data_IF_821413948209
#
_entry.id   IF_821413948209
#
_cell.length_a   1.000
_cell.length_b   1.000
_cell.length_c   1.000
_cell.angle_alpha   90.00
_cell.angle_beta   90.00
_cell.angle_gamma   90.00
#
_symmetry.space_group_name_H-M   'P 1'
#
loop_
_entity.id
_entity.type
_entity.pdbx_description
1 polymer ?
2 water ?
#
# COMPACT_ATOMS: atom_id res chain seq x y z
N UNK A 4 -25.23 -9.32 0.03
CA UNK A 4 -24.32 -9.85 1.09
C UNK A 4 -24.04 -11.37 0.97
N UNK A 5 -24.59 -12.05 -0.03
CA UNK A 5 -24.27 -13.46 -0.27
C UNK A 5 -22.83 -13.52 -0.73
N UNK A 6 -22.07 -14.42 -0.12
CA UNK A 6 -20.73 -14.82 -0.54
C UNK A 6 -20.87 -15.96 -1.55
N UNK A 7 -20.15 -15.91 -2.68
CA UNK A 7 -20.17 -17.00 -3.65
C UNK A 7 -18.78 -17.64 -3.68
N UNK A 8 -18.74 -18.96 -3.75
CA UNK A 8 -17.51 -19.75 -3.85
C UNK A 8 -17.53 -20.58 -5.12
N UNK A 9 -16.42 -20.59 -5.86
CA UNK A 9 -16.27 -21.45 -7.04
C UNK A 9 -14.95 -22.21 -6.91
N UNK A 10 -14.93 -23.47 -7.30
CA UNK A 10 -13.67 -24.22 -7.33
C UNK A 10 -12.81 -23.65 -8.44
N UNK A 11 -11.53 -24.00 -8.41
CA UNK A 11 -10.59 -23.42 -9.37
C UNK A 11 -11.02 -23.69 -10.81
N UNK A 12 -11.64 -24.85 -11.03
CA UNK A 12 -11.98 -25.33 -12.37
C UNK A 12 -13.34 -24.81 -12.85
N UNK A 13 -14.06 -24.14 -11.94
CA UNK A 13 -15.33 -23.45 -12.23
C UNK A 13 -16.44 -24.39 -12.67
N UNK A 14 -16.47 -25.56 -12.05
CA UNK A 14 -17.50 -26.54 -12.28
C UNK A 14 -18.48 -26.63 -11.13
N UNK A 15 -18.08 -26.15 -9.95
CA UNK A 15 -18.91 -26.15 -8.78
C UNK A 15 -18.91 -24.72 -8.23
N UNK A 16 -20.09 -24.12 -8.17
CA UNK A 16 -20.26 -22.77 -7.65
C UNK A 16 -21.50 -22.71 -6.80
N UNK A 17 -21.38 -22.06 -5.65
CA UNK A 17 -22.52 -21.90 -4.81
C UNK A 17 -22.38 -20.77 -3.79
N UNK A 18 -23.50 -20.50 -3.14
CA UNK A 18 -23.55 -19.55 -2.05
C UNK A 18 -22.90 -20.24 -0.84
N UNK A 19 -21.92 -19.55 -0.23
CA UNK A 19 -21.29 -20.06 0.97
C UNK A 19 -22.19 -19.91 2.19
N UNK A 20 -22.37 -20.99 2.96
CA UNK A 20 -23.34 -20.93 4.08
C UNK A 20 -22.83 -21.27 5.47
N UNK A 21 -21.94 -22.24 5.61
CA UNK A 21 -21.69 -22.74 6.97
C UNK A 21 -20.53 -22.05 7.70
N UNK A 22 -20.45 -20.73 7.55
CA UNK A 22 -19.29 -20.00 8.07
C UNK A 22 -19.60 -19.18 9.32
N UNK A 23 -18.56 -18.99 10.12
CA UNK A 23 -18.68 -18.25 11.36
C UNK A 23 -18.65 -16.75 11.03
N UNK A 24 -19.79 -16.10 11.21
CA UNK A 24 -19.94 -14.68 10.90
C UNK A 24 -19.01 -13.82 11.75
N UNK A 25 -18.81 -14.21 13.00
CA UNK A 25 -17.86 -13.49 13.85
C UNK A 25 -16.38 -13.71 13.46
N UNK A 26 -16.09 -14.83 12.81
CA UNK A 26 -14.76 -15.13 12.33
C UNK A 26 -14.41 -14.23 11.15
N UNK A 27 -15.43 -13.83 10.38
CA UNK A 27 -15.20 -13.37 9.01
C UNK A 27 -14.56 -12.00 9.04
N UNK A 28 -13.39 -11.92 8.42
CA UNK A 28 -12.54 -10.76 8.54
C UNK A 28 -12.03 -10.34 7.19
N UNK A 29 -12.15 -9.05 6.86
CA UNK A 29 -11.53 -8.48 5.66
C UNK A 29 -10.44 -7.52 6.14
N UNK A 30 -9.23 -7.70 5.64
CA UNK A 30 -8.10 -6.90 6.13
C UNK A 30 -7.33 -6.37 4.92
N UNK A 31 -6.90 -5.12 5.01
CA UNK A 31 -6.10 -4.48 3.98
C UNK A 31 -5.02 -3.65 4.68
N UNK A 32 -3.84 -3.73 4.12
CA UNK A 32 -2.70 -2.88 4.53
C UNK A 32 -2.03 -2.41 3.25
N UNK A 33 -1.86 -1.10 3.15
CA UNK A 33 -1.36 -0.45 1.96
C UNK A 33 -0.10 -1.11 1.39
N UNK A 34 -0.19 -1.55 0.13
CA UNK A 34 0.89 -2.24 -0.58
C UNK A 34 1.56 -3.38 0.20
N UNK A 35 0.76 -4.10 0.98
CA UNK A 35 1.30 -5.23 1.69
C UNK A 35 0.36 -6.41 1.58
N UNK A 36 -0.91 -6.23 1.92
CA UNK A 36 -1.85 -7.33 1.88
C UNK A 36 -3.29 -6.87 1.73
N UNK A 37 -4.11 -7.72 1.12
CA UNK A 37 -5.52 -7.53 1.09
C UNK A 37 -6.10 -8.95 1.06
N UNK A 38 -6.88 -9.30 2.08
CA UNK A 38 -7.33 -10.68 2.20
C UNK A 38 -8.64 -10.76 2.97
N UNK A 39 -9.28 -11.91 2.81
CA UNK A 39 -10.34 -12.31 3.73
C UNK A 39 -9.89 -13.59 4.47
N UNK A 40 -10.35 -13.75 5.70
CA UNK A 40 -10.17 -15.00 6.42
C UNK A 40 -11.46 -15.30 7.14
N UNK A 41 -11.78 -16.58 7.19
CA UNK A 41 -12.96 -17.05 7.87
C UNK A 41 -12.84 -18.54 8.19
N UNK A 42 -13.74 -18.98 9.06
CA UNK A 42 -13.85 -20.38 9.50
C UNK A 42 -15.21 -20.94 9.05
N UNK A 43 -15.17 -22.16 8.53
CA UNK A 43 -16.37 -22.88 8.08
C UNK A 43 -16.35 -24.23 8.80
N UNK A 44 -17.49 -24.63 9.33
CA UNK A 44 -17.66 -25.96 9.94
C UNK A 44 -18.65 -26.70 9.10
N UNK A 45 -18.35 -27.95 8.75
CA UNK A 45 -19.24 -28.75 7.90
C UNK A 45 -19.78 -29.99 8.65
N UNK A 46 -20.87 -30.54 8.13
CA UNK A 46 -21.53 -31.71 8.74
C UNK A 46 -21.99 -32.70 7.67
N UNK A 52 -21.57 -34.57 -3.23
CA UNK A 52 -20.70 -33.67 -2.46
C UNK A 52 -19.41 -33.34 -3.20
N UNK A 53 -19.52 -32.45 -4.18
CA UNK A 53 -18.36 -31.95 -4.92
C UNK A 53 -17.50 -31.04 -4.04
N UNK A 54 -16.36 -30.60 -4.59
CA UNK A 54 -15.50 -29.60 -3.95
C UNK A 54 -15.90 -28.22 -4.47
N UNK A 55 -16.26 -27.32 -3.56
CA UNK A 55 -16.48 -25.91 -3.90
C UNK A 55 -15.37 -25.03 -3.29
N UNK A 56 -15.06 -25.28 -2.02
CA UNK A 56 -14.09 -24.49 -1.25
C UNK A 56 -12.82 -25.28 -0.83
N UNK A 57 -11.72 -25.02 -1.55
CA UNK A 57 -10.45 -25.69 -1.31
C UNK A 57 -9.36 -24.75 -1.85
N UNK A 58 -8.12 -25.23 -1.89
CA UNK A 58 -7.00 -24.48 -2.50
C UNK A 58 -7.38 -24.05 -3.89
N UNK A 59 -7.10 -22.80 -4.17
CA UNK A 59 -7.34 -22.19 -5.47
C UNK A 59 -8.80 -21.90 -5.78
N UNK A 60 -9.72 -22.17 -4.84
CA UNK A 60 -11.08 -21.69 -5.01
C UNK A 60 -11.13 -20.19 -4.99
N UNK A 61 -12.07 -19.62 -5.76
CA UNK A 61 -12.37 -18.19 -5.68
C UNK A 61 -13.56 -17.95 -4.71
N UNK A 62 -13.42 -16.91 -3.89
CA UNK A 62 -14.43 -16.49 -2.94
C UNK A 62 -14.79 -15.05 -3.28
N UNK A 63 -16.06 -14.86 -3.62
CA UNK A 63 -16.55 -13.55 -4.08
C UNK A 63 -17.28 -12.83 -2.96
N UNK A 64 -16.76 -11.66 -2.61
CA UNK A 64 -17.25 -10.89 -1.48
C UNK A 64 -17.28 -9.41 -1.87
N UNK A 65 -18.45 -8.81 -1.79
CA UNK A 65 -18.71 -7.40 -2.14
C UNK A 65 -18.05 -6.94 -3.46
N UNK A 66 -18.17 -7.78 -4.45
CA UNK A 66 -17.75 -7.38 -5.79
C UNK A 66 -16.28 -7.63 -6.07
N UNK A 67 -15.56 -8.21 -5.11
CA UNK A 67 -14.15 -8.53 -5.30
C UNK A 67 -13.90 -10.00 -5.16
N UNK A 68 -12.86 -10.48 -5.84
CA UNK A 68 -12.48 -11.91 -5.86
C UNK A 68 -11.24 -12.16 -5.01
N UNK A 69 -11.31 -13.17 -4.17
CA UNK A 69 -10.22 -13.61 -3.26
C UNK A 69 -10.01 -15.08 -3.52
N UNK A 70 -8.76 -15.52 -3.47
CA UNK A 70 -8.40 -16.87 -3.84
C UNK A 70 -7.80 -17.61 -2.64
N UNK A 71 -8.32 -18.80 -2.36
CA UNK A 71 -7.86 -19.58 -1.20
C UNK A 71 -6.41 -20.06 -1.43
N UNK A 72 -5.47 -19.58 -0.61
CA UNK A 72 -4.07 -20.00 -0.63
C UNK A 72 -3.62 -20.75 0.63
N UNK A 73 -4.23 -20.43 1.78
CA UNK A 73 -4.01 -21.19 3.00
C UNK A 73 -5.32 -21.73 3.50
N UNK A 74 -5.28 -22.95 4.02
CA UNK A 74 -6.46 -23.70 4.45
C UNK A 74 -6.04 -24.78 5.44
N UNK A 75 -6.69 -24.75 6.59
CA UNK A 75 -6.45 -25.74 7.66
C UNK A 75 -7.54 -26.81 7.57
N UNK A 76 -7.24 -28.05 8.00
CA UNK A 76 -8.26 -29.10 8.08
C UNK A 76 -8.22 -29.75 9.46
N UNK A 77 -9.30 -29.58 10.23
CA UNK A 77 -9.45 -30.25 11.55
C UNK A 77 -10.82 -30.87 11.72
N UNK A 78 -10.93 -31.92 12.55
CA UNK A 78 -12.18 -32.65 12.77
C UNK A 78 -12.44 -33.03 14.25
N UNK A 82 -17.13 -32.27 14.41
CA UNK A 82 -17.24 -32.38 12.95
C UNK A 82 -15.99 -31.77 12.30
N UNK A 83 -16.04 -31.45 11.02
CA UNK A 83 -14.88 -30.86 10.32
C UNK A 83 -14.91 -29.34 10.28
N UNK A 84 -13.74 -28.72 10.39
CA UNK A 84 -13.62 -27.26 10.42
C UNK A 84 -12.46 -26.85 9.53
N UNK A 85 -12.61 -25.77 8.77
CA UNK A 85 -11.55 -25.26 7.89
C UNK A 85 -11.41 -23.76 8.11
N UNK A 86 -10.17 -23.30 8.25
CA UNK A 86 -9.87 -21.88 8.41
C UNK A 86 -9.22 -21.48 7.09
N UNK A 87 -9.85 -20.54 6.40
CA UNK A 87 -9.42 -20.09 5.07
C UNK A 87 -8.69 -18.75 5.20
N UNK A 88 -7.62 -18.60 4.46
CA UNK A 88 -7.04 -17.31 4.23
C UNK A 88 -6.91 -17.15 2.71
N UNK A 89 -7.55 -16.11 2.19
CA UNK A 89 -7.69 -15.87 0.75
C UNK A 89 -7.25 -14.45 0.38
N UNK A 90 -6.01 -14.31 -0.10
CA UNK A 90 -5.57 -13.02 -0.69
C UNK A 90 -6.37 -12.59 -1.92
N UNK A 91 -6.57 -11.29 -2.02
CA UNK A 91 -7.22 -10.70 -3.18
C UNK A 91 -6.58 -11.18 -4.50
N UNK A 92 -7.41 -11.33 -5.53
CA UNK A 92 -6.94 -11.77 -6.85
C UNK A 92 -5.77 -10.96 -7.43
N UNK A 93 -5.63 -9.70 -7.01
CA UNK A 93 -4.49 -8.88 -7.43
C UNK A 93 -3.17 -9.62 -7.21
N UNK A 94 -3.04 -10.25 -6.05
CA UNK A 94 -1.76 -10.89 -5.65
C UNK A 94 -1.37 -12.09 -6.50
N UNK A 95 -2.34 -12.62 -7.28
CA UNK A 95 -2.01 -13.68 -8.23
C UNK A 95 -1.15 -13.23 -9.41
N UNK A 96 -0.96 -11.92 -9.60
CA UNK A 96 -0.06 -11.43 -10.65
C UNK A 96 1.38 -11.88 -10.45
N UNK A 97 1.71 -12.28 -9.23
CA UNK A 97 3.03 -12.81 -8.95
C UNK A 97 3.33 -14.12 -9.69
N UNK A 98 2.27 -14.78 -10.20
CA UNK A 98 2.44 -15.99 -11.02
C UNK A 98 3.00 -15.69 -12.43
N UNK A 99 3.07 -14.41 -12.77
CA UNK A 99 3.57 -13.96 -14.08
C UNK A 99 4.96 -13.40 -13.98
N UNK A 100 5.76 -13.66 -15.01
CA UNK A 100 7.14 -13.17 -15.05
C UNK A 100 7.33 -12.42 -16.37
N UNK A 101 8.04 -11.30 -16.30
CA UNK A 101 8.55 -10.63 -17.50
C UNK A 101 10.07 -10.72 -17.40
N UNK A 102 10.66 -11.70 -18.10
CA UNK A 102 12.09 -11.97 -18.06
C UNK A 102 12.88 -10.89 -18.84
N UNK A 103 12.20 -10.28 -19.81
CA UNK A 103 12.83 -9.27 -20.70
C UNK A 103 12.97 -7.94 -19.95
N UNK A 104 14.03 -7.19 -20.24
CA UNK A 104 14.32 -5.96 -19.54
C UNK A 104 14.48 -4.84 -20.57
N UNK A 105 14.14 -3.60 -20.17
CA UNK A 105 14.25 -2.44 -21.04
C UNK A 105 14.98 -1.30 -20.34
N UNK A 106 15.69 -0.52 -21.15
CA UNK A 106 16.48 0.58 -20.66
C UNK A 106 16.19 1.84 -21.44
N UNK A 107 15.92 2.92 -20.74
CA UNK A 107 15.63 4.16 -21.40
C UNK A 107 14.77 5.06 -20.57
N UNK A 108 14.44 6.22 -21.13
CA UNK A 108 13.60 7.17 -20.41
C UNK A 108 12.16 6.85 -20.76
N UNK A 109 11.43 6.29 -19.80
CA UNK A 109 10.08 5.79 -20.05
C UNK A 109 9.01 6.36 -19.13
N UNK A 110 7.79 6.42 -19.66
CA UNK A 110 6.64 6.78 -18.88
C UNK A 110 6.14 5.56 -18.12
N UNK A 111 5.34 5.79 -17.08
CA UNK A 111 4.68 4.69 -16.39
C UNK A 111 3.92 3.80 -17.37
N UNK A 112 3.24 4.44 -18.33
CA UNK A 112 2.48 3.69 -19.34
C UNK A 112 3.38 2.72 -20.11
N UNK A 113 4.53 3.19 -20.59
CA UNK A 113 5.47 2.30 -21.27
C UNK A 113 5.95 1.14 -20.40
N UNK A 114 6.21 1.41 -19.12
CA UNK A 114 6.62 0.34 -18.20
C UNK A 114 5.52 -0.69 -17.98
N UNK A 115 4.28 -0.24 -17.76
CA UNK A 115 3.18 -1.16 -17.52
C UNK A 115 2.94 -2.01 -18.76
N UNK A 116 3.04 -1.36 -19.92
CA UNK A 116 2.96 -2.08 -21.17
C UNK A 116 4.01 -3.19 -21.25
N UNK A 117 5.24 -2.85 -20.85
CA UNK A 117 6.30 -3.85 -20.83
C UNK A 117 5.97 -5.06 -19.96
N UNK A 118 5.38 -4.82 -18.78
CA UNK A 118 5.09 -5.90 -17.86
C UNK A 118 4.18 -6.94 -18.52
N UNK A 119 3.11 -6.46 -19.15
CA UNK A 119 1.99 -7.31 -19.54
C UNK A 119 1.97 -7.62 -21.06
N UNK A 120 3.05 -7.30 -21.77
CA UNK A 120 3.05 -7.39 -23.24
C UNK A 120 2.88 -8.85 -23.73
N UNK A 121 3.58 -9.77 -23.10
CA UNK A 121 3.63 -11.14 -23.58
C UNK A 121 2.47 -11.97 -23.06
N UNK A 122 2.07 -11.73 -21.82
CA UNK A 122 0.97 -12.47 -21.21
C UNK A 122 0.38 -11.61 -20.13
N UNK A 123 -0.79 -11.03 -20.40
CA UNK A 123 -1.38 -10.17 -19.38
C UNK A 123 -2.05 -10.92 -18.24
N UNK A 124 -2.22 -12.24 -18.39
CA UNK A 124 -2.86 -13.06 -17.36
C UNK A 124 -4.20 -12.50 -16.84
N UNK A 125 -4.94 -11.83 -17.73
CA UNK A 125 -6.21 -11.24 -17.43
C UNK A 125 -6.19 -9.91 -16.75
N UNK A 126 -4.99 -9.37 -16.51
CA UNK A 126 -4.84 -8.06 -15.92
C UNK A 126 -4.98 -6.95 -16.94
N UNK A 127 -5.58 -5.87 -16.49
CA UNK A 127 -5.59 -4.64 -17.27
C UNK A 127 -5.20 -3.50 -16.37
N UNK A 128 -4.94 -2.36 -16.98
CA UNK A 128 -4.57 -1.19 -16.22
C UNK A 128 -5.00 0.12 -16.88
N UNK A 129 -5.03 1.15 -16.03
CA UNK A 129 -5.22 2.52 -16.46
C UNK A 129 -4.51 3.44 -15.48
N UNK A 130 -4.12 4.60 -15.99
CA UNK A 130 -3.45 5.62 -15.23
C UNK A 130 -4.38 6.82 -15.19
N UNK A 131 -4.72 7.26 -13.99
CA UNK A 131 -5.49 8.48 -13.81
C UNK A 131 -4.57 9.59 -13.29
N UNK A 132 -4.27 10.55 -14.17
CA UNK A 132 -3.35 11.66 -13.87
C UNK A 132 -3.77 12.90 -14.67
N UNK A 133 -4.96 13.44 -14.38
CA UNK A 133 -5.47 14.52 -15.26
C UNK A 133 -4.63 15.80 -15.21
N UNK A 134 -3.90 16.01 -14.11
CA UNK A 134 -3.03 17.19 -13.91
C UNK A 134 -1.60 17.02 -14.42
N UNK A 135 -1.34 15.85 -15.00
CA UNK A 135 -0.02 15.57 -15.57
C UNK A 135 1.12 15.70 -14.56
N UNK A 136 0.91 15.13 -13.37
CA UNK A 136 1.94 15.10 -12.33
C UNK A 136 3.12 14.24 -12.71
N UNK A 137 2.83 13.13 -13.38
CA UNK A 137 3.85 12.11 -13.59
C UNK A 137 4.77 12.53 -14.72
N UNK A 138 6.00 12.02 -14.69
CA UNK A 138 6.91 12.24 -15.78
C UNK A 138 7.73 10.98 -16.03
N UNK A 139 8.64 11.05 -16.99
CA UNK A 139 9.47 9.91 -17.30
C UNK A 139 10.46 9.63 -16.19
N UNK A 140 10.83 8.35 -16.06
CA UNK A 140 11.91 7.89 -15.21
C UNK A 140 12.89 7.14 -16.10
N UNK A 141 14.18 7.36 -15.86
CA UNK A 141 15.23 6.66 -16.57
C UNK A 141 15.40 5.26 -15.98
N UNK A 142 14.87 4.28 -16.71
CA UNK A 142 14.97 2.87 -16.34
C UNK A 142 16.27 2.26 -16.82
N UNK A 143 16.86 1.42 -15.99
CA UNK A 143 17.99 0.60 -16.41
C UNK A 143 17.64 -0.87 -16.14
N UNK A 144 17.47 -1.64 -17.21
CA UNK A 144 17.11 -3.04 -17.12
C UNK A 144 15.82 -3.21 -16.33
N UNK A 145 14.81 -2.38 -16.64
CA UNK A 145 13.49 -2.58 -16.02
C UNK A 145 12.86 -3.89 -16.55
N UNK A 146 12.62 -4.83 -15.65
CA UNK A 146 12.11 -6.15 -16.01
C UNK A 146 12.86 -7.24 -15.31
N UNK A 147 12.81 -8.44 -15.89
CA UNK A 147 13.42 -9.61 -15.26
C UNK A 147 12.90 -9.84 -13.86
N UNK A 148 11.58 -9.88 -13.73
CA UNK A 148 11.00 -10.16 -12.44
C UNK A 148 9.55 -10.54 -12.57
N UNK A 149 8.96 -10.92 -11.45
CA UNK A 149 7.54 -11.24 -11.43
C UNK A 149 6.74 -9.94 -11.48
N UNK A 150 5.49 -10.06 -11.88
CA UNK A 150 4.67 -8.86 -12.15
C UNK A 150 4.47 -8.00 -10.91
N UNK A 151 4.28 -8.62 -9.75
CA UNK A 151 4.02 -7.86 -8.54
C UNK A 151 5.27 -7.03 -8.14
N UNK A 152 6.44 -7.67 -8.17
CA UNK A 152 7.69 -6.98 -7.83
C UNK A 152 7.95 -5.79 -8.77
N UNK A 153 7.65 -5.99 -10.05
CA UNK A 153 7.81 -4.94 -11.05
C UNK A 153 6.85 -3.78 -10.77
N UNK A 154 5.57 -4.10 -10.50
CA UNK A 154 4.60 -3.07 -10.15
C UNK A 154 5.09 -2.30 -8.92
N UNK A 155 5.54 -3.01 -7.91
CA UNK A 155 6.03 -2.34 -6.70
C UNK A 155 7.16 -1.38 -6.99
N UNK A 156 8.05 -1.76 -7.90
CA UNK A 156 9.13 -0.85 -8.30
C UNK A 156 8.56 0.42 -8.92
N UNK A 157 7.62 0.25 -9.84
CA UNK A 157 6.97 1.41 -10.50
C UNK A 157 6.31 2.34 -9.48
N UNK A 158 5.68 1.78 -8.45
CA UNK A 158 5.04 2.59 -7.45
C UNK A 158 6.07 3.55 -6.86
N UNK A 159 7.25 3.02 -6.55
CA UNK A 159 8.34 3.80 -5.94
C UNK A 159 8.97 4.79 -6.97
N UNK A 160 9.23 4.31 -8.18
CA UNK A 160 9.89 5.08 -9.22
C UNK A 160 9.04 6.30 -9.55
N UNK A 161 7.77 6.08 -9.87
CA UNK A 161 6.85 7.13 -10.34
C UNK A 161 6.07 7.89 -9.25
N UNK A 162 6.05 7.41 -8.02
CA UNK A 162 5.31 8.06 -6.93
C UNK A 162 3.81 7.88 -7.11
N UNK A 163 3.41 6.63 -7.32
CA UNK A 163 2.04 6.28 -7.58
C UNK A 163 1.58 5.17 -6.65
N UNK A 164 0.27 5.02 -6.61
CA UNK A 164 -0.45 3.99 -5.85
C UNK A 164 -1.18 3.10 -6.86
N UNK A 165 -1.43 1.84 -6.51
CA UNK A 165 -2.25 0.98 -7.41
C UNK A 165 -3.48 0.61 -6.61
N UNK A 166 -4.64 0.73 -7.26
CA UNK A 166 -5.92 0.44 -6.61
C UNK A 166 -6.60 -0.64 -7.45
N UNK A 167 -6.47 -1.91 -7.04
CA UNK A 167 -7.06 -3.00 -7.82
C UNK A 167 -8.56 -3.11 -7.66
N UNK A 168 -9.27 -3.19 -8.78
CA UNK A 168 -10.70 -3.62 -8.84
C UNK A 168 -10.70 -4.97 -9.55
N UNK A 169 -10.72 -6.05 -8.79
CA UNK A 169 -10.36 -7.37 -9.31
C UNK A 169 -9.05 -7.30 -10.07
N UNK A 170 -9.00 -7.69 -11.33
CA UNK A 170 -7.73 -7.66 -12.07
C UNK A 170 -7.58 -6.37 -12.89
N UNK A 171 -8.40 -5.36 -12.62
CA UNK A 171 -8.23 -4.08 -13.27
C UNK A 171 -7.52 -3.15 -12.29
N UNK A 172 -6.34 -2.68 -12.72
CA UNK A 172 -5.43 -1.89 -11.91
C UNK A 172 -5.41 -0.41 -12.26
N UNK A 173 -5.85 0.39 -11.31
CA UNK A 173 -5.87 1.84 -11.44
C UNK A 173 -4.67 2.46 -10.75
N UNK A 174 -3.85 3.16 -11.53
CA UNK A 174 -2.65 3.83 -11.01
C UNK A 174 -2.89 5.32 -10.91
N UNK A 175 -2.52 5.88 -9.77
CA UNK A 175 -2.70 7.32 -9.50
C UNK A 175 -1.48 7.91 -8.80
N UNK A 176 -1.12 9.14 -9.18
CA UNK A 176 -0.11 9.86 -8.39
C UNK A 176 -0.55 9.96 -6.93
N UNK A 177 0.41 9.90 -6.01
CA UNK A 177 0.15 9.96 -4.57
C UNK A 177 -0.68 11.20 -4.16
N UNK A 178 -0.45 12.31 -4.84
CA UNK A 178 -1.19 13.55 -4.56
C UNK A 178 -2.69 13.41 -4.68
N UNK A 179 -3.16 12.55 -5.59
CA UNK A 179 -4.60 12.39 -5.81
C UNK A 179 -5.15 11.05 -5.31
N UNK A 180 -4.40 10.46 -4.38
CA UNK A 180 -4.81 9.26 -3.69
C UNK A 180 -5.21 9.62 -2.28
N UNK A 181 -6.50 9.57 -2.01
CA UNK A 181 -6.99 10.05 -0.74
C UNK A 181 -7.29 11.54 -0.76
N UNK A 182 -8.43 11.89 -0.20
CA UNK A 182 -8.80 13.28 -0.10
C UNK A 182 -8.84 13.66 1.35
N UNK A 183 -8.77 14.98 1.58
CA UNK A 183 -8.93 15.54 2.90
C UNK A 183 -10.38 15.34 3.32
N UNK A 184 -10.57 14.72 4.48
CA UNK A 184 -11.89 14.53 5.09
C UNK A 184 -12.14 15.65 6.11
N UNK A 185 -13.23 15.54 6.85
CA UNK A 185 -13.50 16.45 7.96
C UNK A 185 -13.22 15.78 9.31
N UNK A 186 -12.68 14.56 9.27
CA UNK A 186 -12.26 13.86 10.47
C UNK A 186 -10.98 14.51 11.02
N UNK A 187 -10.90 14.60 12.33
CA UNK A 187 -9.72 15.13 12.98
C UNK A 187 -9.63 14.49 14.34
N UNK A 188 -8.40 14.44 14.85
CA UNK A 188 -8.13 13.89 16.17
C UNK A 188 -7.40 14.95 16.98
N UNK A 189 -8.04 15.44 18.04
CA UNK A 189 -7.41 16.34 19.02
C UNK A 189 -6.72 15.46 20.06
N UNK A 190 -5.45 15.15 19.85
CA UNK A 190 -4.76 14.14 20.68
C UNK A 190 -4.05 14.69 21.92
N UNK A 191 -4.56 14.31 23.09
CA UNK A 191 -3.93 14.60 24.37
C UNK A 191 -3.40 13.31 25.01
N UNK A 192 -4.09 12.21 24.75
CA UNK A 192 -3.74 10.90 25.27
C UNK A 192 -4.62 9.83 24.63
N UNK A 193 -4.26 8.58 24.88
CA UNK A 193 -4.97 7.43 24.30
C UNK A 193 -6.31 7.17 24.94
N UNK A 194 -7.28 6.81 24.10
CA UNK A 194 -8.63 6.49 24.51
C UNK A 194 -9.06 5.15 23.92
N UNK A 195 -10.24 4.71 24.30
CA UNK A 195 -10.90 3.52 23.74
C UNK A 195 -11.00 3.57 22.23
N UNK A 196 -11.29 4.76 21.70
CA UNK A 196 -11.48 4.93 20.25
C UNK A 196 -10.23 5.34 19.46
N UNK A 197 -9.16 5.77 20.12
CA UNK A 197 -7.95 6.19 19.38
C UNK A 197 -6.73 6.03 20.26
N UNK A 198 -5.81 5.17 19.83
CA UNK A 198 -4.53 5.00 20.56
C UNK A 198 -3.37 5.10 19.58
N UNK A 199 -2.38 5.92 19.95
CA UNK A 199 -1.27 6.25 19.06
C UNK A 199 0.10 6.02 19.69
N UNK A 200 1.04 5.59 18.86
CA UNK A 200 2.46 5.65 19.15
C UNK A 200 3.04 6.82 18.32
N UNK A 201 3.80 7.68 19.00
CA UNK A 201 4.38 8.86 18.39
C UNK A 201 5.81 8.95 18.85
N UNK A 202 6.72 9.21 17.93
CA UNK A 202 8.12 9.38 18.31
C UNK A 202 8.76 10.36 17.40
N UNK A 203 9.95 10.81 17.79
CA UNK A 203 10.72 11.69 16.92
C UNK A 203 12.08 11.07 16.52
N UNK A 204 12.14 9.75 16.57
CA UNK A 204 13.38 9.06 16.23
C UNK A 204 13.74 9.29 14.78
N UNK A 205 12.73 9.51 13.94
CA UNK A 205 12.98 9.67 12.51
C UNK A 205 12.70 11.06 12.01
N UNK A 206 12.60 12.00 12.94
CA UNK A 206 12.23 13.36 12.60
C UNK A 206 13.38 14.07 11.87
N UNK A 207 13.16 14.53 10.63
CA UNK A 207 14.18 15.14 9.80
C UNK A 207 13.56 16.32 9.07
N UNK A 208 14.38 17.33 8.73
CA UNK A 208 13.85 18.56 8.16
C UNK A 208 14.44 18.96 6.82
N UNK A 209 15.48 18.26 6.38
CA UNK A 209 16.15 18.58 5.11
C UNK A 209 16.76 17.28 4.55
N UNK A 210 16.69 17.15 3.23
CA UNK A 210 17.13 15.95 2.53
C UNK A 210 17.64 16.33 1.14
N UNK A 211 18.65 15.60 0.70
CA UNK A 211 19.24 15.74 -0.64
C UNK A 211 18.87 14.58 -1.54
N UNK A 212 18.86 14.86 -2.85
CA UNK A 212 18.67 13.85 -3.86
C UNK A 212 19.83 13.86 -4.85
N UNK A 213 20.48 12.72 -5.01
CA UNK A 213 21.66 12.56 -5.88
C UNK A 213 21.33 11.61 -7.02
N UNK A 214 21.88 11.90 -8.18
CA UNK A 214 21.72 11.05 -9.38
C UNK A 214 23.02 10.31 -9.65
N UNK A 215 23.22 9.97 -10.92
CA UNK A 215 24.39 9.22 -11.35
C UNK A 215 25.70 10.00 -11.18
N UNK A 216 26.77 9.24 -10.92
CA UNK A 216 28.14 9.75 -10.85
C UNK A 216 28.90 9.17 -12.06
N UNK A 217 29.60 10.00 -12.80
CA UNK A 217 30.34 9.54 -14.01
C UNK A 217 31.66 8.80 -13.71
N UNK A 218 32.30 8.29 -14.78
CA UNK A 218 33.56 7.53 -14.66
C UNK A 218 34.70 8.29 -13.98
N UNK A 219 34.64 9.62 -14.04
CA UNK A 219 35.62 10.48 -13.37
C UNK A 219 35.27 10.76 -11.90
N UNK A 220 34.06 10.41 -11.50
CA UNK A 220 33.60 10.57 -10.12
C UNK A 220 32.77 11.81 -9.92
N UNK A 221 32.45 12.50 -11.03
CA UNK A 221 31.68 13.74 -10.96
C UNK A 221 30.17 13.46 -11.16
N UNK A 222 29.33 14.26 -10.49
CA UNK A 222 27.88 14.09 -10.56
C UNK A 222 27.36 14.66 -11.86
N UNK A 223 26.31 14.02 -12.40
CA UNK A 223 25.69 14.50 -13.65
C UNK A 223 24.96 15.83 -13.42
N UNK A 224 24.31 15.93 -12.27
CA UNK A 224 23.73 17.19 -11.83
C UNK A 224 23.99 17.41 -10.34
N UNK A 225 24.00 18.68 -9.93
CA UNK A 225 24.19 19.04 -8.53
C UNK A 225 23.03 18.48 -7.72
N UNK A 226 23.31 17.93 -6.53
CA UNK A 226 22.20 17.37 -5.81
C UNK A 226 21.07 18.35 -5.51
N UNK A 227 19.86 17.81 -5.55
CA UNK A 227 18.65 18.55 -5.25
C UNK A 227 18.46 18.54 -3.71
N UNK A 228 18.12 19.69 -3.12
CA UNK A 228 17.77 19.74 -1.69
C UNK A 228 16.30 20.10 -1.51
N UNK A 229 15.63 19.44 -0.58
CA UNK A 229 14.29 19.78 -0.19
C UNK A 229 14.30 20.07 1.30
N UNK A 230 13.81 21.25 1.68
CA UNK A 230 13.77 21.72 3.08
C UNK A 230 12.36 21.85 3.56
N UNK A 231 12.02 21.18 4.67
CA UNK A 231 10.70 21.32 5.24
C UNK A 231 10.48 22.71 5.82
N UNK A 232 9.22 23.20 5.78
CA UNK A 232 8.91 24.38 6.60
C UNK A 232 9.13 24.19 8.12
N UNK A 233 9.12 22.94 8.58
CA UNK A 233 9.37 22.64 10.00
C UNK A 233 10.83 22.80 10.42
N UNK A 234 11.71 23.16 9.48
CA UNK A 234 13.09 23.47 9.82
C UNK A 234 13.13 24.60 10.83
N UNK A 235 12.14 25.50 10.77
CA UNK A 235 12.00 26.59 11.73
C UNK A 235 11.66 26.09 13.16
N UNK A 236 10.94 25.00 13.24
CA UNK A 236 10.51 24.42 14.52
C UNK A 236 11.62 23.58 15.16
N UNK A 237 12.34 22.79 14.36
CA UNK A 237 13.22 21.74 14.88
C UNK A 237 14.71 21.85 14.56
N UNK A 238 15.04 22.84 13.74
CA UNK A 238 16.41 22.99 13.27
C UNK A 238 16.66 22.09 12.11
N UNK A 239 17.83 22.23 11.50
CA UNK A 239 18.25 21.41 10.38
C UNK A 239 18.69 20.04 10.88
N UNK A 240 18.06 19.01 10.32
CA UNK A 240 18.39 17.62 10.59
C UNK A 240 18.24 16.89 9.28
N UNK A 241 19.32 16.23 8.89
CA UNK A 241 19.49 15.66 7.54
C UNK A 241 18.99 14.23 7.47
N UNK A 242 18.01 13.99 6.63
CA UNK A 242 17.61 12.62 6.36
C UNK A 242 18.57 11.95 5.41
N UNK A 243 18.62 10.62 5.45
CA UNK A 243 19.43 9.89 4.48
C UNK A 243 19.03 10.36 3.08
N UNK A 244 20.01 10.76 2.25
CA UNK A 244 19.60 11.24 0.92
C UNK A 244 19.03 10.14 0.02
N UNK A 245 18.24 10.56 -0.96
CA UNK A 245 17.89 9.68 -2.06
C UNK A 245 19.10 9.69 -2.99
N UNK A 246 19.51 8.50 -3.42
CA UNK A 246 20.61 8.34 -4.36
C UNK A 246 20.17 7.33 -5.42
N UNK A 247 20.08 7.78 -6.66
CA UNK A 247 19.55 6.95 -7.72
C UNK A 247 20.48 7.07 -8.90
N UNK A 248 21.28 6.04 -9.13
CA UNK A 248 22.33 5.99 -10.16
C UNK A 248 21.77 6.07 -11.58
N UNK A 249 20.46 5.92 -11.71
CA UNK A 249 19.83 5.95 -13.05
C UNK A 249 19.57 7.36 -13.58
N UNK A 250 19.48 8.32 -12.66
CA UNK A 250 19.13 9.65 -13.01
C UNK A 250 20.35 10.43 -13.51
N UNK A 251 20.33 10.81 -14.78
CA UNK A 251 21.38 11.68 -15.35
C UNK A 251 20.90 13.14 -15.45
N UNK A 252 19.60 13.34 -15.20
CA UNK A 252 18.98 14.65 -15.05
C UNK A 252 18.03 14.53 -13.86
N UNK A 253 17.67 15.67 -13.27
CA UNK A 253 16.88 15.69 -12.05
C UNK A 253 15.58 14.89 -12.18
N UNK A 254 14.87 15.02 -13.29
CA UNK A 254 13.60 14.32 -13.47
C UNK A 254 12.67 14.64 -12.31
N UNK A 255 12.04 13.60 -11.77
CA UNK A 255 11.06 13.76 -10.69
C UNK A 255 11.69 13.74 -9.29
N UNK A 256 13.00 13.93 -9.21
CA UNK A 256 13.71 13.80 -7.92
C UNK A 256 13.18 14.71 -6.83
N UNK A 257 12.96 15.99 -7.14
CA UNK A 257 12.47 16.96 -6.10
C UNK A 257 11.21 16.47 -5.41
N UNK A 258 10.24 16.01 -6.20
CA UNK A 258 9.02 15.44 -5.69
C UNK A 258 9.28 14.19 -4.86
N UNK A 259 10.22 13.34 -5.33
CA UNK A 259 10.64 12.19 -4.56
C UNK A 259 11.10 12.53 -3.16
N UNK A 260 11.88 13.59 -3.03
CA UNK A 260 12.37 14.03 -1.74
C UNK A 260 11.23 14.45 -0.82
N UNK A 261 10.27 15.22 -1.35
CA UNK A 261 9.14 15.67 -0.52
C UNK A 261 8.27 14.46 -0.11
N UNK A 262 8.17 13.47 -1.00
CA UNK A 262 7.43 12.25 -0.68
C UNK A 262 8.07 11.46 0.48
N UNK A 263 9.38 11.61 0.66
CA UNK A 263 10.15 10.78 1.59
C UNK A 263 10.49 11.45 2.95
N UNK A 264 10.56 12.78 2.99
CA UNK A 264 11.00 13.47 4.23
C UNK A 264 10.00 13.36 5.40
N UNK A 265 10.51 12.84 6.50
CA UNK A 265 9.68 12.64 7.69
C UNK A 265 9.81 13.89 8.55
N UNK A 266 9.12 14.97 8.16
CA UNK A 266 9.24 16.27 8.82
C UNK A 266 8.21 16.51 9.92
N UNK A 267 7.45 15.46 10.27
CA UNK A 267 6.58 15.50 11.47
C UNK A 267 6.84 14.23 12.27
N UNK A 268 6.53 14.27 13.57
CA UNK A 268 6.74 13.06 14.41
C UNK A 268 6.08 11.85 13.78
N UNK A 269 6.78 10.72 13.78
CA UNK A 269 6.23 9.50 13.20
C UNK A 269 5.06 9.08 14.10
N UNK A 270 3.86 9.06 13.54
CA UNK A 270 2.61 8.93 14.29
C UNK A 270 1.77 7.84 13.64
N UNK A 271 1.53 6.79 14.41
CA UNK A 271 0.79 5.63 13.96
C UNK A 271 -0.17 5.20 15.05
N UNK A 272 -1.41 5.04 14.68
CA UNK A 272 -2.44 4.70 15.64
C UNK A 272 -3.55 3.85 15.09
N UNK A 273 -4.26 3.24 16.03
CA UNK A 273 -5.44 2.44 15.72
C UNK A 273 -6.65 3.19 16.24
N UNK A 274 -7.60 3.43 15.35
CA UNK A 274 -8.77 4.22 15.67
C UNK A 274 -10.06 3.55 15.21
N UNK A 275 -11.14 3.94 15.86
CA UNK A 275 -12.48 3.79 15.31
C UNK A 275 -12.93 5.18 14.85
N UNK A 276 -13.27 5.29 13.57
CA UNK A 276 -13.70 6.57 12.98
C UNK A 276 -15.23 6.74 13.07
N UNK A 277 -15.68 8.00 13.15
CA UNK A 277 -17.12 8.32 13.19
C UNK A 277 -17.63 8.76 11.81
N UNK A 281 -18.20 3.48 4.26
CA UNK A 281 -17.62 3.78 2.94
C UNK A 281 -16.17 3.36 2.89
N UNK A 282 -15.65 3.18 1.66
CA UNK A 282 -14.22 2.92 1.46
C UNK A 282 -13.46 4.24 1.45
N UNK A 283 -12.35 4.29 2.20
CA UNK A 283 -11.60 5.53 2.37
C UNK A 283 -10.08 5.30 2.41
N UNK A 284 -9.57 4.31 1.66
CA UNK A 284 -8.13 4.06 1.59
C UNK A 284 -7.38 5.32 1.23
N UNK A 285 -6.34 5.62 2.00
CA UNK A 285 -5.51 6.78 1.75
C UNK A 285 -6.10 8.12 2.15
N UNK A 286 -7.35 8.13 2.60
CA UNK A 286 -7.92 9.41 3.03
C UNK A 286 -7.20 9.96 4.25
N UNK A 287 -7.26 11.28 4.38
CA UNK A 287 -6.49 12.00 5.39
C UNK A 287 -7.36 12.37 6.58
N UNK A 288 -6.76 12.22 7.77
CA UNK A 288 -7.33 12.75 9.01
C UNK A 288 -6.33 13.77 9.58
N UNK A 289 -6.82 14.94 10.00
CA UNK A 289 -5.96 15.98 10.61
C UNK A 289 -5.63 15.51 12.01
N UNK A 290 -4.34 15.38 12.29
CA UNK A 290 -3.87 14.97 13.61
C UNK A 290 -3.39 16.23 14.35
N UNK A 291 -4.02 16.55 15.48
CA UNK A 291 -3.57 17.67 16.28
C UNK A 291 -2.87 17.13 17.52
N UNK A 292 -1.55 17.29 17.55
CA UNK A 292 -0.77 16.89 18.72
C UNK A 292 -0.84 18.03 19.72
N UNK A 293 -1.80 17.88 20.63
CA UNK A 293 -2.22 18.99 21.48
C UNK A 293 -1.13 19.49 22.42
N UNK A 294 -0.38 18.58 23.05
CA UNK A 294 0.58 19.12 24.00
C UNK A 294 1.52 20.18 23.42
N UNK A 295 1.93 20.05 22.17
CA UNK A 295 2.82 21.04 21.56
C UNK A 295 2.12 21.96 20.53
N UNK A 296 0.82 21.71 20.30
CA UNK A 296 0.05 22.44 19.30
C UNK A 296 0.61 22.31 17.90
N UNK A 297 0.90 21.08 17.50
CA UNK A 297 1.45 20.79 16.18
C UNK A 297 0.39 19.99 15.44
N UNK A 298 0.03 20.46 14.25
CA UNK A 298 -1.01 19.86 13.42
C UNK A 298 -0.38 19.27 12.16
N UNK A 299 -0.79 18.06 11.79
CA UNK A 299 -0.33 17.40 10.58
C UNK A 299 -1.28 16.27 10.19
N UNK A 300 -1.25 15.88 8.92
CA UNK A 300 -2.10 14.83 8.41
C UNK A 300 -1.54 13.42 8.66
N UNK A 301 -2.45 12.53 9.01
CA UNK A 301 -2.17 11.11 9.00
C UNK A 301 -3.14 10.49 8.00
N UNK A 302 -2.77 9.35 7.45
CA UNK A 302 -3.50 8.75 6.34
C UNK A 302 -3.99 7.37 6.79
N UNK A 303 -5.12 6.94 6.25
CA UNK A 303 -5.61 5.57 6.40
C UNK A 303 -4.74 4.58 5.59
N UNK A 304 -3.96 3.78 6.29
CA UNK A 304 -2.97 2.87 5.67
C UNK A 304 -3.33 1.39 5.87
N UNK A 305 -4.37 1.13 6.67
CA UNK A 305 -4.84 -0.23 6.90
C UNK A 305 -6.22 -0.22 7.49
N UNK A 306 -6.92 -1.32 7.26
CA UNK A 306 -8.15 -1.60 7.97
C UNK A 306 -8.35 -3.08 8.25
N UNK A 307 -9.20 -3.32 9.26
CA UNK A 307 -9.62 -4.66 9.66
C UNK A 307 -11.13 -4.63 9.91
N UNK A 308 -11.89 -5.28 9.04
CA UNK A 308 -13.37 -5.34 9.13
C UNK A 308 -13.90 -6.72 9.48
N UNK A 309 -14.97 -6.72 10.28
CA UNK A 309 -15.81 -7.89 10.58
C UNK A 309 -17.21 -7.56 10.03
N UNK A 310 -17.41 -7.69 8.69
CA UNK A 310 -18.62 -7.19 8.03
C UNK A 310 -19.91 -7.87 8.45
N UNK A 311 -19.81 -9.04 9.05
CA UNK A 311 -21.02 -9.80 9.42
C UNK A 311 -21.31 -9.65 10.90
N UNK A 312 -20.60 -8.73 11.55
CA UNK A 312 -20.82 -8.38 12.95
C UNK A 312 -21.19 -6.90 13.03
N UNK A 313 -21.54 -6.46 14.25
CA UNK A 313 -21.80 -5.06 14.53
C UNK A 313 -20.52 -4.27 14.88
N UNK A 314 -19.35 -4.88 14.74
CA UNK A 314 -18.11 -4.18 15.07
C UNK A 314 -17.76 -3.12 14.04
N UNK A 315 -17.30 -1.97 14.53
CA UNK A 315 -16.83 -0.91 13.66
C UNK A 315 -15.49 -1.36 13.05
N UNK A 316 -15.21 -0.96 11.81
CA UNK A 316 -13.90 -1.20 11.24
C UNK A 316 -12.81 -0.62 12.14
N UNK A 317 -11.73 -1.38 12.31
CA UNK A 317 -10.53 -0.86 12.96
C UNK A 317 -9.63 -0.30 11.89
N UNK A 318 -9.29 0.98 12.03
CA UNK A 318 -8.53 1.72 11.04
C UNK A 318 -7.12 2.00 11.58
N UNK A 319 -6.12 1.91 10.72
CA UNK A 319 -4.77 2.33 11.06
C UNK A 319 -4.45 3.64 10.35
N UNK A 320 -4.08 4.67 11.14
CA UNK A 320 -3.74 5.99 10.61
C UNK A 320 -2.25 6.17 10.83
N UNK A 321 -1.55 6.63 9.81
CA UNK A 321 -0.12 6.88 9.94
C UNK A 321 0.37 7.97 9.03
N UNK A 322 1.48 8.58 9.46
CA UNK A 322 2.27 9.47 8.58
C UNK A 322 3.70 8.98 8.49
N UNK A 323 3.93 7.69 8.82
CA UNK A 323 5.29 7.13 8.90
C UNK A 323 5.71 6.70 7.49
N UNK A 324 6.62 7.48 6.93
CA UNK A 324 7.05 7.35 5.55
C UNK A 324 8.17 6.30 5.37
N UNK A 325 8.69 5.75 6.47
CA UNK A 325 9.87 4.86 6.37
C UNK A 325 9.49 3.55 5.69
N UNK A 326 8.64 2.78 6.36
CA UNK A 326 8.25 1.45 5.87
C UNK A 326 7.06 0.91 6.63
N UNK A 327 6.44 -0.14 6.08
CA UNK A 327 5.32 -0.78 6.75
C UNK A 327 5.83 -1.52 8.00
N UNK A 328 7.05 -2.08 7.95
CA UNK A 328 7.66 -2.69 9.15
C UNK A 328 7.85 -1.65 10.26
N UNK A 329 8.24 -0.42 9.89
CA UNK A 329 8.35 0.66 10.88
C UNK A 329 6.96 1.00 11.46
N UNK A 330 5.94 1.01 10.59
CA UNK A 330 4.56 1.23 11.03
C UNK A 330 4.11 0.12 11.99
N UNK A 331 4.40 -1.14 11.65
CA UNK A 331 4.01 -2.27 12.51
C UNK A 331 4.74 -2.24 13.89
N UNK A 332 6.01 -1.84 13.89
CA UNK A 332 6.77 -1.65 15.13
C UNK A 332 6.04 -0.71 16.09
N UNK A 333 5.62 0.44 15.55
CA UNK A 333 4.82 1.44 16.30
C UNK A 333 3.52 0.85 16.82
N UNK A 334 2.79 0.13 15.96
CA UNK A 334 1.56 -0.57 16.40
C UNK A 334 1.81 -1.67 17.43
N UNK A 335 2.97 -2.32 17.37
CA UNK A 335 3.37 -3.30 18.40
C UNK A 335 3.47 -2.59 19.77
N UNK A 336 4.02 -1.38 19.77
CA UNK A 336 4.03 -0.54 20.97
C UNK A 336 2.62 -0.14 21.39
N UNK A 337 1.76 0.21 20.42
CA UNK A 337 0.36 0.53 20.74
C UNK A 337 -0.33 -0.69 21.40
N UNK A 338 -0.18 -1.86 20.80
CA UNK A 338 -0.80 -3.08 21.32
C UNK A 338 -0.23 -3.50 22.70
N UNK A 339 1.08 -3.37 22.88
CA UNK A 339 1.75 -3.75 24.14
C UNK A 339 1.37 -2.81 25.28
N UNK A 340 1.30 -1.52 24.97
CA UNK A 340 0.87 -0.51 25.93
C UNK A 340 1.98 -0.12 26.88
#
# INVERSE_FOLDING_TARGET
GXNSDIIVADFWKNNEEILTDFDKDSFCESWTENEMWSIEFKVAQTPKNAHCYSFLDYESSVYFRGQEFVVKQLSHDAVGKTLSKDIRAPHIYYTCQDGRQDDAITGSFTLEQCLTHIFKTDNRGFSWEIIDPSNILEKVQQENFGNNNYLTLIDQLLDDYGVVVIPDNRHLVFKPREIYGAKTENFIRYKYNTDEASFDIDTLSLKTKIKGYGKVDSNGNNYFSPITYTSPEVEKWGIRWQEPVSDERYTVAGNMQRRLKLELQDYPATTGSVILKNDYECEKGDYVLFIYEPLGIDYDVQIVAYKKYPFTIKAPEITLSNNKKSIVSIMAQLAKVLKGAX
#
